data_IF_200172001239
#
_entry.id   IF_200172001239
#
_cell.length_a   1.000
_cell.length_b   1.000
_cell.length_c   1.000
_cell.angle_alpha   90.00
_cell.angle_beta   90.00
_cell.angle_gamma   90.00
#
_symmetry.space_group_name_H-M   'P 1'
#
loop_
_entity.id
_entity.type
_entity.pdbx_description
1 polymer ?
#
# COMPACT_ATOMS: atom_id res chain seq x y z
N UNK A 1 68.28 43.18 37.13
CA UNK A 1 66.32 42.90 36.65
C UNK A 1 65.79 42.94 35.58
N UNK A 2 65.71 41.73 35.42
CA UNK A 2 65.51 41.78 33.72
C UNK A 2 63.99 40.35 33.55
N UNK A 3 62.68 41.19 33.50
CA UNK A 3 61.79 40.25 33.71
C UNK A 3 61.82 39.33 32.62
N UNK A 4 61.46 37.87 32.48
CA UNK A 4 61.15 36.95 31.56
C UNK A 4 59.41 36.49 31.71
N UNK A 5 58.49 36.55 30.22
CA UNK A 5 57.58 36.56 30.34
C UNK A 5 57.83 35.29 29.08
N UNK A 6 56.70 34.91 30.04
CA UNK A 6 56.55 32.49 29.55
C UNK A 6 54.77 33.31 28.01
N UNK A 7 55.09 32.76 27.18
CA UNK A 7 54.00 33.00 26.14
C UNK A 7 53.60 31.35 26.17
N UNK A 8 52.15 30.84 26.32
CA UNK A 8 52.04 29.22 26.43
C UNK A 8 51.30 29.51 24.97
N UNK A 9 51.53 28.30 24.02
CA UNK A 9 50.81 28.10 22.78
C UNK A 9 50.18 26.69 22.24
N UNK A 10 48.64 26.29 22.21
CA UNK A 10 47.91 24.72 22.28
C UNK A 10 48.14 24.68 20.82
N UNK A 11 48.44 23.57 20.92
CA UNK A 11 48.45 23.06 19.70
C UNK A 11 46.86 21.52 19.20
N UNK A 12 46.00 21.86 18.47
CA UNK A 12 44.98 21.76 18.29
C UNK A 12 45.09 20.54 17.09
N UNK A 13 44.99 19.05 17.37
CA UNK A 13 44.74 18.19 16.35
C UNK A 13 43.69 17.72 15.33
N UNK A 14 43.45 17.94 14.56
CA UNK A 14 42.52 17.72 14.23
C UNK A 14 42.52 15.55 13.02
N UNK A 15 41.53 15.17 13.59
CA UNK A 15 41.66 13.91 13.18
C UNK A 15 40.47 13.38 12.07
N UNK A 16 41.15 13.03 11.17
CA UNK A 16 40.16 12.73 9.97
C UNK A 16 39.83 11.42 9.72
N UNK A 17 38.54 11.01 9.77
CA UNK A 17 37.56 10.11 9.65
C UNK A 17 37.43 9.85 8.28
N UNK A 18 37.86 8.50 7.79
CA UNK A 18 38.23 7.79 6.06
C UNK A 18 36.98 7.07 6.20
N UNK A 19 36.07 7.39 5.80
CA UNK A 19 34.53 6.71 5.55
C UNK A 19 34.93 5.85 4.49
N UNK A 20 35.22 4.24 4.51
CA UNK A 20 35.04 3.32 3.49
C UNK A 20 34.01 2.74 3.10
N UNK A 21 33.29 3.52 1.99
CA UNK A 21 32.23 2.39 1.39
C UNK A 21 32.36 1.55 0.65
N UNK A 22 31.73 0.35 1.41
CA UNK A 22 32.24 -0.74 0.67
C UNK A 22 30.38 -0.90 -0.73
N UNK A 23 30.84 -0.91 -1.64
CA UNK A 23 29.88 -1.19 -2.51
C UNK A 23 29.71 -2.67 -2.74
N UNK A 24 28.18 -3.13 -2.09
CA UNK A 24 27.78 -4.18 -2.38
C UNK A 24 27.06 -4.26 -3.58
N UNK A 25 27.34 -4.64 -4.58
CA UNK A 25 26.65 -5.15 -5.99
C UNK A 25 25.43 -5.62 -6.03
N UNK A 26 24.24 -5.12 -5.64
CA UNK A 26 23.15 -5.89 -5.83
C UNK A 26 22.79 -6.36 -7.42
N UNK A 27 22.49 -7.70 -7.14
CA UNK A 27 21.98 -8.58 -8.21
C UNK A 27 20.34 -8.42 -8.23
N UNK A 28 19.62 -7.23 -8.60
CA UNK A 28 18.42 -7.01 -8.56
C UNK A 28 17.48 -8.00 -9.07
N UNK A 29 17.33 -9.16 -8.40
CA UNK A 29 16.59 -10.28 -9.16
C UNK A 29 15.11 -9.14 -9.87
N UNK A 30 14.95 -9.56 -11.49
CA UNK A 30 13.80 -8.58 -12.34
C UNK A 30 12.23 -9.12 -12.01
N UNK A 31 12.05 -9.84 -10.98
CA UNK A 31 10.84 -9.87 -10.11
C UNK A 31 10.45 -8.14 -8.81
N UNK A 32 12.03 -8.29 -8.73
CA UNK A 32 11.78 -7.47 -7.86
C UNK A 32 11.63 -6.00 -8.26
N UNK A 33 11.17 -5.69 -9.54
CA UNK A 33 11.11 -4.32 -9.86
C UNK A 33 9.03 -4.64 -10.25
N UNK A 34 9.08 -5.82 -10.25
CA UNK A 34 7.17 -5.67 -10.17
C UNK A 34 6.40 -5.40 -8.73
N UNK A 35 6.59 -4.74 -8.24
CA UNK A 35 6.23 -4.75 -6.84
C UNK A 35 4.74 -4.26 -6.61
N UNK A 36 4.18 -4.71 -5.84
CA UNK A 36 2.51 -4.53 -5.65
C UNK A 36 2.13 -3.58 -4.76
N UNK A 37 1.29 -3.06 -4.61
CA UNK A 37 0.31 -1.88 -3.49
C UNK A 37 -0.35 -2.67 -3.55
N UNK A 38 -1.05 -3.05 -2.57
CA UNK A 38 -2.88 -3.99 -2.68
C UNK A 38 -3.65 -3.60 -1.55
N UNK A 39 -4.89 -3.14 -1.79
CA UNK A 39 -5.92 -2.90 -0.04
C UNK A 39 -7.08 -3.53 -0.72
N UNK A 40 -8.06 -3.70 0.31
CA UNK A 40 -8.82 -3.98 0.70
C UNK A 40 -9.91 -3.26 1.16
N UNK A 41 -11.42 -3.19 1.17
CA UNK A 41 -12.22 -2.67 1.81
C UNK A 41 -12.93 -3.72 2.23
N UNK A 42 -13.02 -3.18 3.50
CA UNK A 42 -13.87 -4.13 4.62
C UNK A 42 -14.83 -3.79 5.48
N UNK A 43 -16.12 -4.49 5.21
CA UNK A 43 -17.40 -4.52 5.85
C UNK A 43 -16.66 -4.43 7.88
N UNK A 44 -17.08 -3.65 7.96
CA UNK A 44 -17.09 -3.56 9.93
C UNK A 44 -17.88 -4.58 10.63
N UNK A 45 -18.52 -4.97 9.97
CA UNK A 45 -19.61 -5.59 10.51
C UNK A 45 -19.72 -7.44 9.43
N UNK A 46 -20.21 -8.29 10.61
CA UNK A 46 -20.28 -9.28 9.26
C UNK A 46 -18.80 -10.46 9.96
N UNK A 47 -18.43 -11.19 8.50
CA UNK A 47 -17.44 -12.29 8.91
C UNK A 47 -15.88 -11.65 8.49
N UNK A 48 -16.17 -10.18 7.55
CA UNK A 48 -14.77 -10.15 6.71
C UNK A 48 -13.89 -9.62 7.95
N UNK A 49 -14.22 -8.68 8.88
CA UNK A 49 -13.32 -8.51 9.51
C UNK A 49 -12.37 -10.14 10.84
N UNK A 50 -12.79 -10.94 10.89
CA UNK A 50 -12.40 -12.25 11.05
C UNK A 50 -11.14 -12.69 9.99
N UNK A 51 -11.97 -12.90 8.70
CA UNK A 51 -11.26 -13.31 7.90
C UNK A 51 -10.33 -12.61 7.82
N UNK A 52 -10.33 -11.56 7.60
CA UNK A 52 -8.99 -10.20 7.43
C UNK A 52 -8.08 -10.35 8.09
N UNK A 53 -8.12 -10.41 9.40
CA UNK A 53 -7.66 -10.96 10.35
C UNK A 53 -6.90 -12.02 10.47
N UNK A 54 -7.23 -12.93 10.04
CA UNK A 54 -6.81 -14.44 9.98
C UNK A 54 -5.70 -14.43 8.79
N UNK A 55 -6.26 -13.76 7.74
CA UNK A 55 -5.19 -13.66 6.72
C UNK A 55 -4.04 -12.46 6.78
N UNK A 56 -4.20 -11.66 7.82
CA UNK A 56 -3.04 -10.89 8.28
C UNK A 56 -2.33 -11.40 9.18
N UNK A 57 -2.39 -12.27 10.25
CA UNK A 57 -1.99 -13.09 11.02
C UNK A 57 -0.84 -13.81 10.35
N UNK A 58 -1.72 -14.77 9.21
CA UNK A 58 -0.27 -15.66 8.81
C UNK A 58 0.62 -14.91 7.28
N UNK A 59 0.30 -13.35 7.33
CA UNK A 59 0.64 -12.47 6.14
C UNK A 59 0.53 -13.23 4.68
N UNK A 60 -0.67 -13.34 4.51
CA UNK A 60 -1.19 -13.95 3.30
C UNK A 60 -2.26 -13.13 2.39
N UNK A 61 -2.56 -13.12 1.21
CA UNK A 61 -3.54 -12.11 0.42
C UNK A 61 -2.68 -10.90 0.30
N UNK A 62 -3.41 -9.95 0.54
CA UNK A 62 -3.12 -8.59 0.54
C UNK A 62 -1.79 -8.40 1.43
N UNK A 63 -1.87 -8.81 2.58
CA UNK A 63 -0.93 -8.96 3.45
C UNK A 63 0.64 -9.53 3.16
N UNK A 64 0.77 -9.85 1.90
CA UNK A 64 1.63 -10.69 1.36
C UNK A 64 2.37 -9.64 -0.01
N UNK A 65 1.98 -8.51 -0.17
CA UNK A 65 2.02 -7.68 -1.09
C UNK A 65 3.34 -6.90 -0.56
N UNK A 66 4.10 -6.06 -1.39
CA UNK A 66 5.46 -4.95 -0.76
C UNK A 66 4.62 -4.54 0.49
N UNK A 67 3.88 -3.16 -0.14
CA UNK A 67 2.88 -2.64 0.73
C UNK A 67 1.46 -3.07 0.11
N UNK A 68 0.98 -2.53 1.60
CA UNK A 68 -0.69 -2.59 1.56
C UNK A 68 -1.61 -1.46 2.45
N UNK A 69 -2.73 -1.42 2.42
CA UNK A 69 -3.83 -0.66 3.08
C UNK A 69 -5.18 -1.42 3.12
N UNK A 70 -5.49 -0.74 4.30
CA UNK A 70 -7.11 -1.75 5.03
C UNK A 70 -7.88 -0.40 4.95
N UNK A 71 -8.94 -0.58 3.86
CA UNK A 71 -9.81 0.70 4.72
C UNK A 71 -11.62 -0.04 5.01
N UNK A 72 -11.91 0.52 6.42
CA UNK A 72 -13.69 0.06 6.79
C UNK A 72 -14.24 0.88 6.50
N UNK A 73 -15.67 -0.01 5.83
CA UNK A 73 -16.65 0.65 5.66
C UNK A 73 -17.85 0.39 6.79
N UNK A 74 -17.80 1.65 7.66
CA UNK A 74 -18.94 1.53 8.60
C UNK A 74 -18.24 1.66 10.01
N UNK A 75 -17.21 2.36 10.03
CA UNK A 75 -16.53 2.77 11.21
C UNK A 75 -15.84 2.51 11.92
N UNK A 76 -14.60 2.66 12.85
CA UNK A 76 -13.11 2.28 13.12
C UNK A 76 -13.24 0.66 13.24
N UNK A 77 -11.97 0.00 12.65
CA UNK A 77 -11.51 -1.08 12.08
C UNK A 77 -10.60 -1.21 12.52
N UNK A 78 -10.28 -2.86 13.29
CA UNK A 78 -8.85 -3.50 13.36
C UNK A 78 -8.66 -4.56 12.72
N UNK A 79 -7.65 -4.92 11.66
CA UNK A 79 -7.52 -6.26 11.24
C UNK A 79 -6.58 -6.52 12.21
N UNK A 80 -6.30 -7.71 12.92
CA UNK A 80 -4.83 -8.07 13.53
C UNK A 80 -4.66 -6.44 14.05
N UNK A 81 -3.24 -6.47 13.76
CA UNK A 81 -2.22 -5.23 14.00
C UNK A 81 -2.75 -4.58 13.28
N UNK A 82 -3.11 -4.32 11.98
CA UNK A 82 -3.41 -3.44 11.23
C UNK A 82 -4.69 -2.09 11.56
N UNK A 83 -4.61 -1.35 11.77
CA UNK A 83 -5.88 -0.09 11.96
C UNK A 83 -6.12 0.42 10.47
N UNK A 84 -7.53 -0.38 10.17
CA UNK A 84 -8.10 0.21 8.69
C UNK A 84 -8.32 1.50 9.10
N UNK A 85 -7.77 2.51 7.99
CA UNK A 85 -8.54 3.39 7.63
C UNK A 85 -10.18 3.89 7.32
N UNK A 86 -10.84 4.59 7.99
CA UNK A 86 -12.03 4.63 7.81
C UNK A 86 -12.90 5.17 6.34
N UNK A 87 -13.53 4.73 5.66
CA UNK A 87 -13.72 5.60 4.67
C UNK A 87 -15.29 6.67 5.22
N UNK A 88 -15.16 7.76 4.38
CA UNK A 88 -16.15 8.78 4.84
C UNK A 88 -16.95 8.78 3.91
N UNK A 89 -17.81 7.03 3.69
CA UNK A 89 -18.77 7.28 2.25
C UNK A 89 -20.26 7.66 3.36
N UNK A 90 -20.62 8.40 2.99
CA UNK A 90 -21.95 9.52 3.21
C UNK A 90 -23.14 8.20 3.67
N UNK A 91 -22.91 8.21 4.77
CA UNK A 91 -24.00 7.00 5.31
C UNK A 91 -25.74 7.47 4.81
N UNK A 92 -25.94 8.53 4.33
CA UNK A 92 -27.01 9.56 4.50
C UNK A 92 -27.64 9.00 3.39
N UNK A 93 -27.06 8.02 2.28
CA UNK A 93 -27.70 7.70 0.68
C UNK A 93 -28.02 5.95 1.14
N UNK A 94 -28.54 5.86 2.68
CA UNK A 94 -29.15 4.48 2.06
C UNK A 94 -30.43 4.52 0.92
N UNK A 95 -29.90 3.88 0.23
CA UNK A 95 -31.08 3.92 -0.92
C UNK A 95 -32.42 3.38 -0.61
N UNK A 96 -33.34 4.61 -0.41
CA UNK A 96 -34.16 3.93 -0.18
C UNK A 96 -35.21 2.97 -0.67
N UNK A 97 -35.31 2.07 -0.25
CA UNK A 97 -35.84 1.15 -1.21
C UNK A 97 -37.59 1.04 -1.39
N UNK A 98 -37.84 1.84 -1.32
CA UNK A 98 -39.76 2.47 -1.35
C UNK A 98 -39.66 3.18 -2.49
N UNK A 99 -38.75 3.87 -3.33
CA UNK A 99 -38.66 4.29 -4.33
C UNK A 99 -39.16 3.35 -5.46
N UNK A 100 -40.28 3.09 -5.72
CA UNK A 100 -40.57 2.34 -7.18
C UNK A 100 -39.98 2.08 -8.40
N UNK A 101 -39.08 1.51 -8.71
CA UNK A 101 -38.14 1.68 -9.79
C UNK A 101 -36.45 1.62 -9.65
N UNK A 102 -36.11 1.87 -8.49
CA UNK A 102 -34.56 1.50 -8.27
C UNK A 102 -33.97 0.32 -8.07
N UNK A 103 -33.69 -0.39 -9.26
CA UNK A 103 -32.95 -1.45 -9.28
C UNK A 103 -31.20 -0.92 -9.01
N UNK A 104 -30.64 -1.80 -7.67
CA UNK A 104 -29.40 -1.95 -7.53
C UNK A 104 -29.12 -1.61 -6.37
N UNK A 105 -28.39 -1.99 -5.66
CA UNK A 105 -27.34 -2.01 -4.70
C UNK A 105 -26.25 -1.59 -5.53
N UNK A 106 -26.18 -1.36 -6.70
CA UNK A 106 -24.92 -1.49 -7.20
C UNK A 106 -24.60 -0.29 -7.33
N UNK A 107 -25.41 1.40 -7.13
CA UNK A 107 -24.99 2.60 -6.75
C UNK A 107 -24.20 2.63 -5.64
N UNK A 108 -24.31 2.26 -4.16
CA UNK A 108 -23.97 2.23 -3.28
C UNK A 108 -22.67 1.25 -3.08
N UNK A 109 -22.70 0.43 -3.85
CA UNK A 109 -21.49 -0.20 -3.65
C UNK A 109 -19.94 0.80 -4.70
N UNK A 110 -20.41 1.64 -5.59
CA UNK A 110 -20.08 2.48 -6.89
C UNK A 110 -18.94 3.70 -5.29
N UNK A 111 -19.94 4.00 -4.64
CA UNK A 111 -19.57 4.81 -3.91
C UNK A 111 -18.35 4.97 -2.62
N UNK A 112 -18.55 3.50 -1.99
CA UNK A 112 -17.67 3.33 -1.33
C UNK A 112 -16.34 2.85 -2.06
N UNK A 113 -16.32 2.37 -3.09
CA UNK A 113 -14.93 2.45 -4.09
C UNK A 113 -14.59 3.41 -4.75
N UNK A 114 -15.09 4.60 -5.03
CA UNK A 114 -14.92 5.88 -5.16
C UNK A 114 -13.80 6.47 -3.80
N UNK A 115 -14.68 6.67 -2.95
CA UNK A 115 -13.95 6.95 -1.46
C UNK A 115 -12.51 5.94 -1.33
N UNK A 116 -12.38 4.79 -1.58
CA UNK A 116 -11.24 4.06 -1.04
C UNK A 116 -10.52 4.34 -2.30
N UNK A 117 -10.28 4.63 -3.07
CA UNK A 117 -9.39 5.26 -4.41
C UNK A 117 -9.09 6.59 -3.68
N UNK A 118 -9.76 7.67 -3.57
CA UNK A 118 -9.34 8.85 -2.92
C UNK A 118 -8.34 8.58 -2.08
N UNK A 119 -8.67 7.55 -0.92
CA UNK A 119 -7.58 7.21 0.14
C UNK A 119 -6.23 6.93 -0.35
N UNK A 120 -6.72 5.92 -1.43
CA UNK A 120 -5.36 5.52 -2.13
C UNK A 120 -4.22 6.27 -2.80
N UNK A 121 -5.34 7.63 -3.36
CA UNK A 121 -4.64 8.56 -3.89
C UNK A 121 -3.87 9.62 -3.05
N UNK A 122 -4.88 9.68 -1.75
CA UNK A 122 -4.11 10.58 -0.55
C UNK A 122 -3.02 9.89 -0.41
N UNK A 123 -3.09 8.79 0.23
CA UNK A 123 -2.12 7.68 0.72
C UNK A 123 -0.72 8.02 0.08
N UNK A 124 -0.63 7.93 -1.44
CA UNK A 124 0.50 8.23 -2.03
C UNK A 124 1.86 6.98 -2.10
N UNK A 125 1.31 5.84 -1.30
CA UNK A 125 2.32 5.14 -1.96
C UNK A 125 2.38 3.87 -2.72
N UNK A 126 1.19 4.20 -3.58
CA UNK A 126 0.60 3.21 -4.53
C UNK A 126 1.81 3.90 -6.07
N UNK A 127 1.84 4.97 -5.76
CA UNK A 127 2.87 5.70 -6.68
C UNK A 127 4.55 5.49 -6.60
N UNK A 128 5.05 4.36 -5.96
CA UNK A 128 5.79 3.53 -5.35
C UNK A 128 6.48 2.19 -6.06
N UNK A 129 4.97 1.65 -6.64
CA UNK A 129 4.85 0.77 -6.48
C UNK A 129 4.42 0.15 -8.55
N UNK A 130 4.93 -0.95 -9.01
CA UNK A 130 4.04 -0.58 -11.10
C UNK A 130 3.47 -1.48 -10.41
N UNK A 131 2.15 -1.81 -9.64
CA UNK A 131 0.99 -1.76 -9.64
C UNK A 131 0.22 -1.67 -7.96
N UNK A 132 -1.12 -1.24 -8.63
CA UNK A 132 -1.86 -1.33 -7.30
C UNK A 132 -2.95 -1.97 -7.53
N UNK A 133 -3.31 -2.99 -6.73
CA UNK A 133 -4.53 -4.23 -6.81
C UNK A 133 -5.45 -3.71 -5.78
N UNK A 134 -6.81 -3.41 -6.03
CA UNK A 134 -7.78 -4.09 -5.38
C UNK A 134 -8.04 -5.49 -5.32
N UNK A 135 -8.24 -5.83 -3.68
CA UNK A 135 -8.68 -7.08 -3.80
C UNK A 135 -9.65 -7.22 -2.84
N UNK A 136 -10.84 -8.18 -3.20
CA UNK A 136 -12.35 -8.15 -2.17
C UNK A 136 -11.57 -9.21 -0.77
N UNK A 137 -12.23 -8.72 0.50
CA UNK A 137 -11.85 -9.60 1.76
C UNK A 137 -11.98 -11.05 1.29
N UNK A 138 -12.90 -11.56 0.82
CA UNK A 138 -12.89 -13.07 0.88
C UNK A 138 -12.34 -13.68 -1.00
N UNK A 139 -11.64 -12.56 -1.51
CA UNK A 139 -10.95 -13.75 -2.42
C UNK A 139 -9.41 -14.05 -1.71
N UNK A 140 -9.36 -15.53 -2.63
CA UNK A 140 -8.55 -16.21 -2.57
C UNK A 140 -7.12 -15.45 -3.38
N UNK A 141 -6.29 -14.80 -2.75
CA UNK A 141 -5.36 -14.24 -3.62
C UNK A 141 -4.41 -14.51 -3.12
N UNK A 142 -3.41 -14.53 -4.56
CA UNK A 142 -1.77 -15.35 -4.35
C UNK A 142 -1.09 -14.27 -5.05
N UNK A 143 -0.61 -12.61 -4.20
CA UNK A 143 0.74 -11.99 -5.11
C UNK A 143 1.52 -12.35 -5.81
N UNK A 144 2.07 -13.30 -5.42
CA UNK A 144 3.38 -13.86 -6.53
C UNK A 144 2.81 -14.54 -7.97
N UNK A 145 1.92 -15.08 -7.40
CA UNK A 145 1.01 -15.57 -8.47
C UNK A 145 0.70 -14.56 -9.65
N UNK A 146 0.33 -13.44 -9.39
CA UNK A 146 -0.44 -12.19 -10.10
C UNK A 146 0.87 -11.24 -10.96
N UNK A 147 2.25 -11.21 -9.98
CA UNK A 147 3.60 -10.56 -10.66
C UNK A 147 3.89 -11.55 -11.76
N UNK A 148 3.84 -13.10 -11.98
CA UNK A 148 3.99 -13.87 -13.05
C UNK A 148 3.59 -13.75 -14.14
N UNK A 149 2.09 -13.20 -14.08
CA UNK A 149 1.41 -12.67 -15.21
C UNK A 149 1.15 -11.09 -15.25
N UNK A 150 1.64 -10.22 -14.44
CA UNK A 150 1.60 -9.05 -14.83
C UNK A 150 3.61 -8.71 -15.51
N UNK A 151 4.17 -9.36 -15.18
CA UNK A 151 5.52 -9.14 -15.54
C UNK A 151 5.52 -8.83 -17.11
N UNK A 152 4.96 -9.36 -18.05
CA UNK A 152 5.23 -8.89 -19.67
C UNK A 152 4.18 -7.65 -19.91
N UNK A 153 3.61 -6.89 -19.00
CA UNK A 153 3.20 -5.50 -18.79
C UNK A 153 3.81 -4.42 -18.15
N UNK A 154 4.80 -5.20 -17.73
CA UNK A 154 5.89 -3.74 -16.69
C UNK A 154 7.10 -4.87 -17.21
N UNK A 155 8.05 -4.63 -18.51
CA UNK A 155 9.27 -4.97 -18.41
C UNK A 155 10.29 -3.92 -17.56
N UNK A 156 11.03 -5.05 -17.02
CA UNK A 156 11.84 -4.11 -16.12
C UNK A 156 12.76 -3.05 -16.47
N UNK A 157 12.52 -1.86 -15.68
CA UNK A 157 13.49 -0.80 -15.88
C UNK A 157 12.09 0.35 -17.40
N UNK A 158 11.11 0.11 -17.88
CA UNK A 158 9.95 1.42 -18.20
C UNK A 158 9.39 1.42 -17.57
N UNK A 159 9.61 3.06 -16.94
CA UNK A 159 8.60 3.62 -16.36
C UNK A 159 8.11 4.72 -17.11
N UNK A 160 7.83 4.37 -17.99
CA UNK A 160 7.07 5.51 -19.04
C UNK A 160 5.87 4.85 -20.37
N UNK A 161 5.52 4.11 -20.03
CA UNK A 161 4.12 3.09 -20.00
C UNK A 161 3.20 3.58 -20.78
N UNK A 162 1.90 3.26 -21.43
CA UNK A 162 0.97 4.17 -21.59
C UNK A 162 -0.11 3.09 -19.69
N UNK A 163 -0.54 3.78 -19.02
CA UNK A 163 -1.20 3.60 -17.79
C UNK A 163 -2.54 2.42 -18.14
N UNK A 164 -1.99 1.05 -17.95
CA UNK A 164 -2.73 -0.31 -17.67
C UNK A 164 -3.86 -0.23 -16.90
N UNK A 165 -5.40 -0.82 -17.84
CA UNK A 165 -5.73 -1.43 -16.59
C UNK A 165 -6.41 -2.96 -16.79
N UNK A 166 -6.26 -3.38 -15.71
CA UNK A 166 -6.99 -4.88 -15.51
C UNK A 166 -8.05 -5.46 -15.12
N UNK A 167 -8.57 -5.73 -15.57
CA UNK A 167 -10.32 -6.02 -15.10
C UNK A 167 -10.80 -7.39 -14.32
N UNK A 168 -11.48 -7.63 -13.27
CA UNK A 168 -11.37 -8.75 -12.91
C UNK A 168 -12.56 -9.62 -14.25
N UNK A 169 -12.17 -11.08 -14.46
CA UNK A 169 -12.85 -11.73 -15.68
C UNK A 169 -14.06 -11.52 -15.69
N UNK A 170 -14.97 -11.12 -16.65
CA UNK A 170 -16.29 -11.13 -16.60
C UNK A 170 -16.87 -12.37 -16.92
N UNK A 171 -17.94 -12.96 -15.73
CA UNK A 171 -18.57 -14.35 -16.26
C UNK A 171 -19.26 -13.66 -17.95
N UNK A 172 -18.85 -14.48 -18.52
CA UNK A 172 -19.48 -14.62 -19.77
C UNK A 172 -20.89 -15.73 -19.38
#
# INVERSE_FOLDING_TARGET
TTTATTTTATTTTATTTTLTSTSTTATTTTTELCTLFCFAVVRTEGYEPGLMTALQQRQISIFACEEYAVYGNGGPLWVGAVHARELQADGTKKGNMTENGTTTTSWLNTQIFLEAWNLVFEDGRWWKHAWTVKVDPDAVFFPHRLKVRLYPYYPAGVTDGPARYVANCDRS
#
